data_IF_298972106648
#
_entry.id   IF_298972106648
#
_cell.length_a   1.000
_cell.length_b   1.000
_cell.length_c   1.000
_cell.angle_alpha   90.00
_cell.angle_beta   90.00
_cell.angle_gamma   90.00
#
_symmetry.space_group_name_H-M   'P 1'
#
loop_
_entity.id
_entity.type
_entity.pdbx_description
1 polymer ?
#
# COMPACT_ATOMS: atom_id res chain seq x y z
N UNK A 1 -5.29 -45.57 20.81
CA UNK A 1 -5.66 -45.55 19.26
C UNK A 1 -5.97 -43.74 19.41
N UNK A 2 -6.69 -43.39 20.19
CA UNK A 2 -7.23 -41.73 20.13
C UNK A 2 -6.29 -40.81 20.45
N UNK A 3 -5.23 -41.11 21.07
CA UNK A 3 -3.70 -39.98 20.86
C UNK A 3 -3.47 -39.99 19.49
N UNK A 4 -3.98 -40.79 18.59
CA UNK A 4 -3.18 -40.27 16.80
C UNK A 4 -4.05 -39.70 16.52
N UNK A 5 -5.47 -40.12 16.58
CA UNK A 5 -6.22 -39.29 15.86
C UNK A 5 -6.29 -37.35 16.40
N UNK A 6 -5.74 -37.32 17.65
CA UNK A 6 -5.82 -35.58 18.58
C UNK A 6 -4.53 -35.21 18.19
N UNK A 7 -3.46 -35.50 17.28
CA UNK A 7 -2.05 -35.35 16.95
C UNK A 7 -2.83 -34.87 15.37
N UNK A 8 -3.41 -36.04 14.74
CA UNK A 8 -3.91 -35.56 13.28
C UNK A 8 -4.41 -34.19 13.41
N UNK A 9 -5.63 -34.41 14.20
CA UNK A 9 -6.67 -33.04 14.36
C UNK A 9 -5.49 -31.95 14.82
N UNK A 10 -5.12 -31.77 15.64
CA UNK A 10 -4.37 -30.83 16.14
C UNK A 10 -3.12 -29.88 14.66
N UNK A 11 -2.80 -31.05 13.84
CA UNK A 11 -1.57 -30.55 13.08
C UNK A 11 -3.15 -29.91 11.90
N UNK A 12 -3.86 -30.10 11.19
CA UNK A 12 -4.75 -29.91 10.60
C UNK A 12 -5.48 -28.61 11.29
N UNK A 13 -5.45 -28.30 12.63
CA UNK A 13 -5.76 -27.12 13.26
C UNK A 13 -4.81 -26.05 13.21
N UNK A 14 -3.53 -26.48 13.33
CA UNK A 14 -2.26 -25.58 13.18
C UNK A 14 -1.77 -25.38 11.78
N UNK A 15 -2.61 -25.94 10.84
CA UNK A 15 -2.23 -25.63 9.08
C UNK A 15 -3.48 -24.61 9.02
N UNK A 16 -4.24 -24.59 9.35
CA UNK A 16 -5.66 -23.65 9.00
C UNK A 16 -5.57 -22.58 10.03
N UNK A 17 -4.52 -22.54 11.14
CA UNK A 17 -4.61 -21.12 11.94
C UNK A 17 -3.10 -20.38 11.22
N UNK A 18 -2.06 -21.29 10.57
CA UNK A 18 -1.05 -20.49 9.72
C UNK A 18 -1.53 -19.93 8.69
N UNK A 19 -3.00 -19.90 8.25
CA UNK A 19 -3.37 -18.96 6.67
C UNK A 19 -4.35 -17.98 7.78
N UNK A 20 -4.32 -17.65 8.82
CA UNK A 20 -5.29 -16.93 9.12
C UNK A 20 -4.91 -15.30 9.95
N UNK A 21 -3.36 -15.27 9.36
CA UNK A 21 -2.52 -13.99 10.02
C UNK A 21 -1.65 -13.68 9.01
N UNK A 22 -1.49 -14.25 7.94
CA UNK A 22 -0.67 -13.70 6.96
C UNK A 22 -1.86 -12.23 5.98
N UNK A 23 -0.92 -11.12 5.98
CA UNK A 23 -1.29 -10.30 4.60
C UNK A 23 -2.32 -10.82 3.94
N UNK A 24 -3.38 -10.45 3.06
CA UNK A 24 -3.83 -10.97 2.08
C UNK A 24 -2.79 -11.17 0.68
N UNK A 25 -2.41 -12.32 0.64
CA UNK A 25 -0.91 -12.41 -0.24
C UNK A 25 -1.54 -12.10 -2.01
N UNK A 26 -1.13 -10.90 -2.61
CA UNK A 26 -1.89 -10.66 -4.06
C UNK A 26 -1.13 -11.68 -5.21
N UNK A 27 -2.51 -11.91 -5.81
CA UNK A 27 -2.04 -13.45 -6.78
C UNK A 27 -2.42 -12.91 -7.66
N UNK A 28 -1.02 -12.77 -8.81
CA UNK A 28 -1.42 -12.16 -10.38
C UNK A 28 -1.60 -13.72 -11.08
N UNK A 29 -2.51 -14.12 -11.24
CA UNK A 29 -3.14 -15.11 -12.27
C UNK A 29 -2.75 -15.07 -13.57
N UNK A 30 -2.36 -15.81 -14.19
CA UNK A 30 -1.53 -16.05 -15.35
C UNK A 30 -1.33 -16.97 -16.38
N UNK A 31 -1.94 -16.87 -17.45
CA UNK A 31 -2.27 -17.83 -18.60
C UNK A 31 -1.47 -17.78 -19.64
N UNK A 32 -0.12 -18.60 -19.81
CA UNK A 32 0.98 -18.55 -20.60
C UNK A 32 0.68 -18.93 -22.03
N UNK A 33 0.68 -19.01 -23.12
CA UNK A 33 1.30 -19.63 -24.59
C UNK A 33 2.34 -19.54 -25.15
N UNK A 34 3.18 -20.10 -25.72
CA UNK A 34 4.67 -20.06 -26.59
C UNK A 34 4.62 -20.31 -27.34
N UNK A 35 5.47 -20.09 -28.25
CA UNK A 35 5.93 -20.70 -30.04
C UNK A 35 6.37 -22.51 -29.65
N UNK A 36 7.34 -22.38 -28.45
CA UNK A 36 8.38 -23.38 -28.27
C UNK A 36 8.24 -23.88 -27.15
N UNK A 37 8.30 -24.97 -26.59
CA UNK A 37 8.86 -25.32 -25.26
C UNK A 37 10.13 -24.62 -24.30
N UNK A 38 10.86 -24.50 -24.82
CA UNK A 38 11.92 -23.87 -24.14
C UNK A 38 11.87 -22.21 -23.46
N UNK A 39 11.21 -21.85 -24.51
CA UNK A 39 10.49 -20.18 -23.86
C UNK A 39 9.60 -20.21 -23.08
N UNK A 40 8.79 -21.06 -22.93
CA UNK A 40 7.81 -21.42 -22.18
C UNK A 40 8.50 -21.37 -20.87
N UNK A 41 9.20 -22.63 -20.67
CA UNK A 41 9.99 -22.83 -19.21
C UNK A 41 10.72 -22.09 -18.78
N UNK A 42 11.07 -21.40 -20.25
CA UNK A 42 12.10 -19.92 -19.25
C UNK A 42 11.27 -19.01 -18.66
N UNK A 43 10.20 -18.92 -19.32
CA UNK A 43 9.32 -17.44 -18.98
C UNK A 43 9.06 -18.37 -17.37
N UNK A 44 8.46 -18.88 -17.35
CA UNK A 44 7.31 -19.89 -16.02
C UNK A 44 8.46 -19.40 -15.16
N UNK A 45 9.79 -20.26 -14.94
CA UNK A 45 10.88 -20.15 -14.23
C UNK A 45 10.88 -19.03 -13.94
N UNK A 46 10.99 -17.57 -14.91
CA UNK A 46 11.03 -16.37 -14.58
C UNK A 46 10.29 -15.96 -13.46
N UNK A 47 9.19 -16.12 -13.65
CA UNK A 47 7.95 -15.65 -13.39
C UNK A 47 7.42 -16.14 -11.97
N UNK A 48 8.29 -17.28 -11.64
CA UNK A 48 8.09 -17.92 -10.01
C UNK A 48 8.88 -17.16 -9.19
N UNK A 49 9.73 -17.00 -9.88
CA UNK A 49 11.19 -15.88 -9.08
C UNK A 49 11.16 -14.53 -8.99
N UNK A 50 9.90 -14.33 -9.01
CA UNK A 50 9.87 -12.68 -9.32
C UNK A 50 8.57 -12.47 -7.71
N UNK A 51 7.98 -13.85 -7.17
CA UNK A 51 7.15 -14.19 -6.43
C UNK A 51 7.93 -12.98 -4.44
N UNK A 52 7.13 -12.54 -3.59
CA UNK A 52 7.65 -12.08 -2.58
C UNK A 52 6.36 -12.71 -1.69
N UNK A 53 6.57 -12.21 -0.28
CA UNK A 53 5.51 -12.47 0.72
C UNK A 53 4.69 -11.72 0.34
N UNK A 54 4.33 -10.66 -0.53
CA UNK A 54 3.12 -9.62 -0.49
C UNK A 54 2.58 -9.97 -2.04
N UNK A 55 3.65 -10.36 -2.70
CA UNK A 55 2.38 -10.96 -3.70
C UNK A 55 3.18 -11.72 -4.79
N UNK A 56 2.23 -12.90 -5.30
CA UNK A 56 2.88 -14.31 -6.15
C UNK A 56 2.21 -14.08 -7.68
N UNK A 57 2.80 -14.31 -8.22
CA UNK A 57 2.57 -15.01 -9.46
C UNK A 57 2.39 -16.68 -9.85
N UNK A 58 1.08 -16.59 -9.97
CA UNK A 58 0.59 -18.16 -10.39
C UNK A 58 0.01 -18.45 -11.23
N UNK A 59 0.76 -19.38 -12.27
CA UNK A 59 0.78 -19.76 -13.62
C UNK A 59 -0.65 -21.00 -13.51
N UNK A 60 -1.82 -20.12 -14.19
CA UNK A 60 -2.96 -21.04 -14.01
C UNK A 60 -2.89 -22.28 -15.12
N UNK A 61 -2.20 -22.06 -16.26
CA UNK A 61 -2.52 -22.59 -17.26
C UNK A 61 -1.46 -22.26 -18.49
N UNK A 62 -0.57 -23.42 -18.63
CA UNK A 62 0.76 -22.77 -19.99
C UNK A 62 0.54 -24.09 -20.84
N UNK A 63 0.94 -23.61 -21.80
CA UNK A 63 1.01 -24.47 -23.51
C UNK A 63 1.80 -23.69 -24.32
N UNK A 64 1.96 -25.19 -25.10
CA UNK A 64 2.72 -24.59 -26.50
C UNK A 64 1.85 -23.96 -27.70
N UNK A 65 1.53 -23.54 -28.20
CA UNK A 65 0.82 -23.28 -29.34
C UNK A 65 0.00 -22.30 -29.75
N UNK A 66 -0.91 -21.45 -30.57
CA UNK A 66 -2.04 -20.41 -30.51
C UNK A 66 -2.75 -20.53 -29.07
N UNK A 67 -3.03 -19.48 -28.83
CA UNK A 67 -4.19 -18.76 -27.94
C UNK A 67 -5.51 -19.22 -28.27
N UNK A 68 -6.06 -20.41 -27.75
CA UNK A 68 -7.55 -20.57 -27.99
C UNK A 68 -8.39 -20.26 -27.41
N UNK A 69 -9.84 -20.34 -27.99
CA UNK A 69 -11.06 -20.01 -27.13
C UNK A 69 -11.38 -20.50 -26.00
N UNK A 70 -10.51 -22.49 -25.51
CA UNK A 70 -10.75 -22.62 -23.98
C UNK A 70 -9.36 -21.61 -23.08
N UNK A 71 -8.59 -21.44 -23.42
CA UNK A 71 -7.30 -20.58 -22.93
C UNK A 71 -8.11 -18.88 -22.37
N UNK A 72 -8.86 -18.70 -23.54
CA UNK A 72 -9.81 -17.20 -23.37
C UNK A 72 -10.96 -16.98 -22.28
N UNK A 73 -11.92 -18.57 -21.88
CA UNK A 73 -12.48 -18.93 -20.78
C UNK A 73 -11.92 -19.15 -19.70
N UNK A 74 -11.10 -19.65 -19.95
CA UNK A 74 -10.13 -20.52 -18.18
C UNK A 74 -9.28 -18.59 -17.98
N UNK A 75 -9.05 -17.61 -18.55
CA UNK A 75 -8.52 -16.46 -17.65
C UNK A 75 -9.68 -15.93 -17.64
N UNK A 76 -10.99 -15.57 -18.19
CA UNK A 76 -12.20 -15.06 -17.59
C UNK A 76 -12.74 -15.74 -16.49
N UNK A 77 -12.71 -16.72 -15.92
CA UNK A 77 -13.07 -17.66 -15.05
C UNK A 77 -11.94 -17.60 -13.91
N UNK A 78 -10.68 -17.48 -13.78
CA UNK A 78 -9.41 -16.99 -13.19
C UNK A 78 -9.15 -16.14 -12.91
N UNK A 79 -9.72 -14.63 -13.89
CA UNK A 79 -9.32 -13.62 -13.51
C UNK A 79 -7.88 -13.40 -14.05
N UNK A 80 -7.30 -14.34 -15.42
CA UNK A 80 -6.17 -14.15 -15.44
C UNK A 80 -5.76 -13.05 -16.71
N UNK A 81 -4.08 -12.47 -16.67
CA UNK A 81 -3.76 -12.12 -17.98
C UNK A 81 -3.46 -13.33 -18.52
N UNK A 82 -4.05 -13.01 -19.70
CA UNK A 82 -3.19 -13.54 -21.14
C UNK A 82 -2.01 -13.34 -21.63
N UNK A 83 -0.68 -14.10 -22.06
CA UNK A 83 0.22 -13.91 -22.37
C UNK A 83 0.61 -14.67 -23.54
N UNK A 84 1.52 -14.51 -24.42
CA UNK A 84 1.51 -15.05 -26.02
C UNK A 84 2.82 -14.85 -26.52
N UNK A 85 3.62 -15.56 -26.03
CA UNK A 85 5.55 -15.58 -26.64
C UNK A 85 5.38 -15.88 -27.97
N UNK A 86 5.38 -15.33 -28.88
CA UNK A 86 5.66 -15.10 -30.29
C UNK A 86 4.47 -16.12 -30.62
N UNK A 87 3.31 -16.15 -30.40
CA UNK A 87 2.59 -16.48 -30.90
C UNK A 87 1.05 -15.56 -30.57
N UNK A 88 -0.43 -15.70 -31.41
CA UNK A 88 -1.67 -15.15 -31.68
C UNK A 88 -2.59 -16.02 -30.96
N UNK A 89 -3.26 -15.18 -30.71
CA UNK A 89 -4.49 -15.66 -30.52
C UNK A 89 -5.47 -16.07 -31.78
N UNK A 90 -6.39 -17.13 -31.96
CA UNK A 90 -7.03 -17.39 -32.90
C UNK A 90 -8.17 -16.16 -32.93
N UNK A 91 -9.10 -15.98 -34.19
CA UNK A 91 -10.06 -15.16 -33.75
C UNK A 91 -11.33 -15.51 -32.55
N UNK A 92 -11.73 -16.36 -32.37
CA UNK A 92 -12.92 -16.80 -31.48
C UNK A 92 -11.97 -16.64 -30.04
N UNK A 93 -11.06 -16.64 -29.72
CA UNK A 93 -10.38 -16.14 -28.72
C UNK A 93 -9.93 -15.10 -28.10
N UNK A 94 -9.66 -14.27 -29.42
CA UNK A 94 -9.87 -12.86 -29.31
C UNK A 94 -11.10 -12.20 -29.19
N UNK A 95 -12.07 -12.46 -29.68
CA UNK A 95 -13.12 -11.89 -29.51
C UNK A 95 -14.19 -12.13 -28.23
N UNK A 96 -13.44 -14.04 -27.35
CA UNK A 96 -14.05 -13.63 -26.08
C UNK A 96 -13.21 -12.60 -25.15
N UNK A 97 -12.15 -12.68 -25.34
CA UNK A 97 -11.09 -11.92 -24.51
C UNK A 97 -11.31 -10.42 -24.85
N UNK A 98 -12.09 -9.78 -25.63
CA UNK A 98 -12.28 -8.35 -26.08
C UNK A 98 -13.91 -8.50 -25.27
N UNK A 99 -14.35 -9.11 -25.10
CA UNK A 99 -15.81 -9.12 -24.71
C UNK A 99 -15.80 -9.07 -22.92
N UNK A 100 -14.99 -10.36 -22.42
CA UNK A 100 -14.82 -10.00 -21.48
C UNK A 100 -14.02 -9.08 -20.50
N UNK A 101 -13.11 -8.08 -21.23
CA UNK A 101 -12.62 -7.41 -21.39
C UNK A 101 -11.05 -7.68 -20.81
N UNK A 102 -10.72 -9.21 -20.89
CA UNK A 102 -9.29 -9.67 -20.13
C UNK A 102 -8.25 -8.48 -20.69
N UNK A 103 -7.00 -8.79 -19.70
CA UNK A 103 -6.12 -8.18 -20.37
C UNK A 103 -5.00 -9.42 -21.19
N UNK A 104 -4.89 -9.32 -22.66
CA UNK A 104 -3.90 -9.92 -23.16
C UNK A 104 -2.83 -9.30 -23.62
N UNK A 105 -1.50 -9.80 -23.74
CA UNK A 105 -0.56 -9.17 -24.01
C UNK A 105 0.31 -10.08 -25.06
N UNK A 106 1.16 -9.78 -26.23
CA UNK A 106 1.41 -10.27 -26.80
C UNK A 106 3.49 -9.78 -26.52
N UNK A 107 4.32 -10.74 -26.63
CA UNK A 107 5.38 -10.56 -26.98
C UNK A 107 6.60 -11.31 -27.64
N UNK A 108 7.33 -10.71 -27.62
CA UNK A 108 8.84 -11.85 -28.32
C UNK A 108 10.44 -11.73 -28.14
N UNK A 109 10.37 -10.89 -26.72
CA UNK A 109 11.44 -10.74 -25.62
C UNK A 109 10.88 -10.83 -24.29
N UNK A 110 11.66 -11.96 -23.86
CA UNK A 110 11.45 -12.52 -22.56
C UNK A 110 10.94 -11.46 -21.33
N UNK A 111 12.50 -10.80 -21.34
CA UNK A 111 12.34 -9.76 -20.41
C UNK A 111 10.97 -8.57 -20.32
N UNK A 112 10.58 -7.87 -22.03
CA UNK A 112 9.72 -7.70 -21.33
C UNK A 112 8.41 -8.12 -20.69
N UNK A 113 8.51 -9.75 -21.17
CA UNK A 113 7.21 -9.80 -20.08
C UNK A 113 7.32 -10.11 -18.36
N UNK A 114 8.54 -10.37 -18.30
CA UNK A 114 9.28 -10.28 -17.15
C UNK A 114 9.07 -8.53 -16.55
N UNK A 115 9.28 -7.49 -16.98
CA UNK A 115 9.44 -5.80 -16.81
C UNK A 115 7.83 -5.17 -16.43
N UNK A 116 7.29 -6.44 -18.08
CA UNK A 116 5.54 -5.51 -17.37
C UNK A 116 4.70 -6.87 -16.05
N UNK A 117 5.23 -7.58 -15.66
CA UNK A 117 4.84 -8.72 -15.10
C UNK A 117 4.78 -7.65 -13.64
N UNK A 118 6.62 -7.68 -13.39
CA UNK A 118 6.80 -6.79 -12.30
C UNK A 118 5.99 -5.53 -12.19
N UNK A 119 5.85 -4.59 -13.02
CA UNK A 119 5.24 -3.57 -13.70
C UNK A 119 3.85 -3.47 -12.83
N UNK A 120 2.72 -4.47 -13.26
CA UNK A 120 1.58 -4.99 -12.85
C UNK A 120 1.74 -5.29 -11.41
N UNK A 121 2.78 -6.40 -10.78
CA UNK A 121 2.84 -7.07 -9.36
C UNK A 121 3.35 -5.74 -7.94
N UNK A 122 3.66 -4.64 -9.26
CA UNK A 122 3.99 -3.20 -8.24
C UNK A 122 2.72 -2.69 -8.06
N UNK A 123 1.64 -2.38 -8.85
CA UNK A 123 0.57 -1.81 -8.70
C UNK A 123 -0.78 -2.44 -7.55
N UNK A 124 -0.13 -4.18 -7.48
CA UNK A 124 -1.34 -4.85 -6.42
C UNK A 124 -0.27 -4.58 -5.45
N UNK A 125 0.97 -4.19 -5.20
CA UNK A 125 1.51 -3.89 -3.58
C UNK A 125 0.82 -2.85 -2.97
N UNK A 126 0.28 -3.02 -1.57
CA UNK A 126 -0.15 -1.91 -0.98
C UNK A 126 1.00 -0.51 -0.65
N UNK A 127 0.42 0.51 -1.00
CA UNK A 127 1.42 1.84 -0.95
C UNK A 127 1.83 1.60 0.27
N UNK A 128 3.32 2.68 0.14
CA UNK A 128 3.84 2.92 1.03
C UNK A 128 3.44 4.05 2.29
N UNK A 129 3.03 4.71 3.17
CA UNK A 129 2.36 5.28 3.89
C UNK A 129 3.87 5.79 4.16
N UNK A 130 3.76 7.15 4.00
CA UNK A 130 5.10 8.23 4.68
C UNK A 130 4.62 9.35 4.95
N UNK A 131 5.29 9.47 6.10
CA UNK A 131 5.29 10.93 6.53
C UNK A 131 6.27 12.02 6.35
N UNK A 132 5.46 13.03 6.01
CA UNK A 132 6.28 13.96 5.50
C UNK A 132 6.20 15.08 6.57
N UNK A 133 7.32 15.90 7.34
CA UNK A 133 6.82 16.77 8.17
C UNK A 133 6.44 18.10 7.24
N UNK A 134 5.37 18.83 7.54
CA UNK A 134 5.02 20.26 6.67
C UNK A 134 5.14 21.36 7.76
N UNK A 135 5.11 21.29 9.13
CA UNK A 135 5.87 22.24 9.76
C UNK A 135 6.08 21.96 11.49
N UNK A 136 6.82 22.74 11.95
CA UNK A 136 6.81 22.48 13.56
C UNK A 136 6.82 24.29 14.00
N UNK A 137 5.90 23.55 15.39
CA UNK A 137 6.19 25.26 16.27
C UNK A 137 6.60 24.90 17.86
N UNK A 138 7.29 25.73 18.04
CA UNK A 138 8.00 25.63 19.38
C UNK A 138 7.14 26.70 20.63
N UNK A 139 6.35 25.79 21.52
CA UNK A 139 5.70 26.17 22.56
C UNK A 139 6.31 26.89 23.75
N UNK A 140 6.23 28.39 23.34
CA UNK A 140 6.23 29.38 24.38
C UNK A 140 5.78 30.11 25.37
N UNK A 141 4.39 29.76 25.74
CA UNK A 141 3.95 29.98 26.99
C UNK A 141 2.54 28.96 26.59
N UNK A 142 1.74 28.81 28.32
CA UNK A 142 0.64 27.71 28.48
C UNK A 142 -0.26 28.36 29.00
N UNK A 143 -1.47 28.31 28.49
CA UNK A 143 -2.60 29.47 29.19
C UNK A 143 -3.73 28.73 28.93
N UNK A 144 -4.57 28.37 30.05
CA UNK A 144 -5.96 27.66 29.44
C UNK A 144 -7.19 28.48 29.55
N UNK A 145 -7.93 28.12 28.44
CA UNK A 145 -9.21 28.64 27.99
C UNK A 145 -10.28 28.00 28.57
N UNK A 146 -11.43 28.60 29.06
CA UNK A 146 -12.44 28.09 29.64
C UNK A 146 -13.04 27.27 28.68
N UNK A 147 -12.90 27.41 27.11
CA UNK A 147 -13.75 26.71 26.26
C UNK A 147 -13.26 25.69 25.49
N UNK A 148 -11.60 25.87 25.72
CA UNK A 148 -10.53 25.00 24.82
C UNK A 148 -9.70 24.38 25.26
N UNK A 149 -9.60 24.79 26.56
CA UNK A 149 -9.07 23.47 27.55
C UNK A 149 -7.30 24.06 27.72
N UNK A 150 -6.48 23.81 27.66
CA UNK A 150 -5.08 24.12 27.41
C UNK A 150 -4.75 24.78 26.57
N UNK A 151 -4.38 25.99 26.23
CA UNK A 151 -3.74 26.60 24.77
C UNK A 151 -2.23 26.80 24.69
N UNK A 152 -1.52 25.81 24.27
CA UNK A 152 0.09 26.83 24.18
C UNK A 152 -0.06 27.85 22.73
N UNK A 153 0.46 28.60 23.62
CA UNK A 153 0.94 29.92 22.83
C UNK A 153 2.44 29.63 21.90
N UNK A 154 2.37 29.31 21.06
CA UNK A 154 3.58 28.71 20.08
C UNK A 154 3.84 29.53 18.50
N UNK A 155 5.51 29.27 18.36
CA UNK A 155 5.54 30.37 17.02
C UNK A 155 6.27 29.54 16.34
N UNK A 156 6.17 29.19 15.03
CA UNK A 156 6.50 28.59 13.64
C UNK A 156 7.38 28.57 13.88
N UNK A 157 8.49 27.89 14.31
CA UNK A 157 9.59 28.04 13.46
C UNK A 157 10.80 26.91 12.25
N UNK A 158 9.43 26.56 12.05
CA UNK A 158 9.82 25.99 10.57
C UNK A 158 8.42 25.33 9.81
N UNK A 159 8.27 25.63 8.40
CA UNK A 159 7.35 25.01 8.14
C UNK A 159 5.81 25.94 7.72
N UNK A 160 5.12 25.17 7.64
CA UNK A 160 3.52 25.59 8.16
C UNK A 160 2.55 24.73 9.13
N UNK A 161 1.84 25.31 9.89
CA UNK A 161 0.88 24.64 11.00
C UNK A 161 0.18 24.53 10.58
N UNK A 162 -1.12 23.78 10.14
CA UNK A 162 -2.25 23.16 9.33
C UNK A 162 -2.98 22.47 10.82
N UNK A 163 -4.42 22.91 10.68
CA UNK A 163 -5.13 22.92 11.58
C UNK A 163 -5.72 21.18 11.24
N UNK A 164 -6.05 21.08 9.67
CA UNK A 164 -6.48 19.79 10.05
C UNK A 164 -5.60 18.55 9.48
N UNK A 165 -4.51 18.59 9.79
CA UNK A 165 -3.40 17.82 9.60
C UNK A 165 -2.61 17.02 11.41
N UNK A 166 -2.68 15.26 10.86
CA UNK A 166 -2.15 14.99 12.29
C UNK A 166 -0.82 15.58 13.14
N UNK A 167 -0.95 15.50 14.37
CA UNK A 167 0.69 15.86 15.16
C UNK A 167 1.27 15.15 15.66
N UNK A 168 2.65 15.67 16.26
CA UNK A 168 2.86 15.31 17.58
C UNK A 168 3.48 15.85 18.25
N UNK A 169 3.77 16.20 19.91
CA UNK A 169 3.82 16.51 20.47
C UNK A 169 5.59 15.66 21.37
N UNK A 170 6.45 16.68 21.17
CA UNK A 170 8.13 16.28 20.92
C UNK A 170 8.38 17.21 22.36
N UNK A 171 9.09 16.51 23.61
CA UNK A 171 10.00 17.18 24.23
C UNK A 171 11.59 16.42 24.80
N UNK A 172 11.89 17.17 24.81
CA UNK A 172 13.74 16.41 24.50
C UNK A 172 13.96 15.86 22.99
N UNK A 173 13.05 15.79 21.99
CA UNK A 173 13.13 14.89 20.91
C UNK A 173 12.83 13.40 20.93
N UNK A 174 11.85 13.56 22.15
CA UNK A 174 11.07 12.45 22.46
C UNK A 174 9.84 12.71 22.48
N UNK A 175 8.85 11.65 21.40
CA UNK A 175 7.20 12.14 21.17
C UNK A 175 6.37 11.28 22.44
N UNK A 176 5.87 13.03 22.85
CA UNK A 176 5.57 12.21 24.34
C UNK A 176 3.64 12.05 23.91
N UNK A 177 3.05 12.62 23.17
CA UNK A 177 1.76 12.56 22.45
C UNK A 177 1.51 12.60 20.91
N UNK A 178 0.86 11.90 20.52
CA UNK A 178 0.73 11.78 19.11
C UNK A 178 -1.18 11.62 18.80
N UNK A 179 -2.05 13.31 18.18
CA UNK A 179 -3.13 13.17 17.84
C UNK A 179 -3.49 14.36 17.07
N UNK A 180 -4.47 15.11 16.87
CA UNK A 180 -4.77 16.07 16.33
C UNK A 180 -5.19 17.51 16.79
N UNK A 181 -4.97 18.75 16.16
CA UNK A 181 -5.47 19.83 16.92
C UNK A 181 -6.88 20.15 16.79
N UNK A 182 -7.44 20.64 18.25
CA UNK A 182 -8.64 20.75 18.50
C UNK A 182 -8.75 22.36 18.26
N UNK A 183 -7.88 23.54 18.22
CA UNK A 183 -7.80 24.37 17.60
C UNK A 183 -6.60 25.13 17.25
N UNK A 184 -6.31 25.98 16.18
CA UNK A 184 -6.06 26.57 15.36
C UNK A 184 -5.92 28.02 15.55
N UNK A 185 -5.34 29.01 16.14
CA UNK A 185 -5.55 30.43 16.46
C UNK A 185 -4.42 31.11 16.14
N UNK A 186 -4.63 32.43 15.35
CA UNK A 186 -3.62 33.45 15.37
C UNK A 186 -4.47 34.91 16.05
N UNK A 187 -3.66 35.22 17.01
CA UNK A 187 -4.50 36.23 18.20
C UNK A 187 -5.93 35.26 18.93
N UNK A 188 -6.82 36.18 18.47
CA UNK A 188 -8.19 36.24 18.60
C UNK A 188 -9.15 35.24 17.47
N UNK A 189 -8.30 35.16 16.53
CA UNK A 189 -9.17 33.85 14.79
C UNK A 189 -8.82 33.34 15.00
N UNK A 190 -9.59 32.59 14.49
CA UNK A 190 -9.06 30.71 13.87
C UNK A 190 -8.59 30.54 12.21
N UNK A 191 -7.87 30.22 12.47
CA UNK A 191 -6.88 29.94 11.14
C UNK A 191 -6.96 28.77 10.73
N UNK A 192 -6.95 28.65 9.65
CA UNK A 192 -7.17 27.02 8.93
C UNK A 192 -5.22 26.70 8.83
N UNK A 193 -4.50 27.84 8.70
CA UNK A 193 -2.84 27.73 9.15
C UNK A 193 -1.83 28.69 9.30
N UNK A 194 -1.27 28.61 9.43
CA UNK A 194 -0.16 29.17 10.42
C UNK A 194 1.37 29.23 10.23
N UNK A 195 2.06 30.02 9.28
CA UNK A 195 3.14 30.02 8.67
C UNK A 195 4.59 30.21 9.58
N UNK A 196 5.71 29.84 9.22
CA UNK A 196 6.96 30.37 9.87
C UNK A 196 7.01 31.59 10.10
N UNK A 197 7.49 32.06 11.24
CA UNK A 197 7.73 33.32 11.63
C UNK A 197 6.83 34.39 12.15
N UNK A 198 4.94 33.05 12.48
CA UNK A 198 4.38 33.77 13.22
C UNK A 198 4.16 33.07 14.37
N UNK A 199 3.29 33.97 15.39
CA UNK A 199 2.47 33.01 16.57
C UNK A 199 1.56 32.65 16.47
N UNK A 200 1.08 31.68 16.97
CA UNK A 200 -0.62 30.98 17.28
C UNK A 200 -0.85 30.17 18.96
N UNK A 201 -1.96 30.21 18.73
CA UNK A 201 -2.19 29.25 19.77
C UNK A 201 -2.69 27.84 19.11
N UNK A 202 -2.14 27.26 19.88
CA UNK A 202 -2.34 25.87 19.43
C UNK A 202 -3.40 25.20 20.59
N UNK A 203 -4.44 24.64 20.45
CA UNK A 203 -4.93 23.71 21.35
C UNK A 203 -5.18 22.20 20.80
N UNK A 204 -4.45 21.17 21.32
CA UNK A 204 -4.32 19.91 21.25
C UNK A 204 -5.50 19.18 21.72
N UNK A 205 -6.41 18.25 21.13
CA UNK A 205 -7.23 17.30 21.06
C UNK A 205 -7.10 16.41 22.23
N UNK A 206 -7.89 16.52 23.42
CA UNK A 206 -7.72 15.45 24.51
C UNK A 206 -6.23 15.83 25.25
N UNK A 207 -5.45 16.41 24.89
CA UNK A 207 -4.20 16.28 25.44
C UNK A 207 -3.89 17.78 26.55
N UNK A 208 -3.47 17.91 27.78
CA UNK A 208 -3.23 18.53 28.60
C UNK A 208 -2.06 18.91 29.10
N UNK A 209 -1.41 18.26 29.24
CA UNK A 209 0.10 18.38 29.16
C UNK A 209 1.18 18.85 28.43
N UNK A 210 0.86 20.13 27.99
CA UNK A 210 1.74 20.75 27.21
C UNK A 210 2.55 21.77 28.00
N UNK A 211 3.67 21.79 27.55
CA UNK A 211 4.63 22.96 28.22
C UNK A 211 5.49 23.24 27.49
N UNK A 212 5.88 24.68 28.51
CA UNK A 212 6.96 25.88 27.46
C UNK A 212 8.82 24.93 27.40
N UNK A 213 8.39 24.99 25.68
CA UNK A 213 10.21 24.20 24.94
C UNK A 213 9.34 22.73 24.55
N UNK A 214 7.88 22.38 24.65
CA UNK A 214 7.69 21.14 23.89
C UNK A 214 7.57 21.81 22.09
N UNK A 215 7.98 20.68 21.27
CA UNK A 215 8.07 20.77 19.94
C UNK A 215 6.56 20.40 19.71
N UNK A 216 5.97 21.39 18.76
CA UNK A 216 4.57 20.58 18.26
C UNK A 216 4.95 20.28 16.44
N UNK A 217 5.17 19.29 16.16
CA UNK A 217 5.39 18.73 14.72
C UNK A 217 4.05 18.39 13.89
N UNK A 218 3.58 18.74 12.83
CA UNK A 218 2.52 18.44 12.14
C UNK A 218 3.31 17.82 11.21
N UNK A 219 2.62 16.79 10.22
CA UNK A 219 2.78 15.95 9.48
C UNK A 219 1.93 15.93 8.69
N UNK A 220 1.76 15.35 7.11
CA UNK A 220 1.28 15.13 6.70
C UNK A 220 1.40 13.52 5.87
N UNK A 221 0.41 12.64 5.78
CA UNK A 221 0.40 11.08 5.66
C UNK A 221 0.20 10.84 3.94
N UNK A 222 1.11 10.87 3.89
CA UNK A 222 1.29 10.74 1.79
C UNK A 222 1.04 8.87 1.49
N UNK A 223 0.48 8.55 0.67
CA UNK A 223 0.40 7.40 -0.05
C UNK A 223 1.14 7.20 -1.02
N UNK A 224 2.63 6.21 -1.31
CA UNK A 224 3.50 6.67 -2.68
C UNK A 224 3.49 4.87 -2.52
N UNK A 225 3.17 4.76 -4.06
CA UNK A 225 3.07 3.69 -4.81
C UNK A 225 4.69 2.83 -4.75
N UNK A 226 4.36 1.58 -4.11
CA UNK A 226 5.36 0.66 -4.45
C UNK A 226 6.17 0.29 -5.53
N UNK A 227 7.23 0.16 -6.13
CA UNK A 227 8.05 -0.64 -7.15
C UNK A 227 8.60 -1.91 -6.70
N UNK A 228 8.62 -2.81 -7.56
CA UNK A 228 9.27 -4.00 -7.09
C UNK A 228 10.70 -3.95 -7.56
#
# INVERSE_FOLDING_TARGET
KDSQQAKQQSAMIEGMFAGIGKDQKSILNVILKADVRGSLEAIIGSLQKLGTEEVEVNVVASGVGGISETDAHLAATSKAMVIGFNVRADKTARDIIENEGLQLRYYNVIYDVIDDAKAIMGGMLAPEIREEIVGIAEVRDVFNSPKFGQIAGSMVIEGTVYRSKPIRVLRDNVVIYEGELESLRRFKDDANEVRNGMECGIGVRNYNDVKVGDKIEVYETTEVARSL
#
